data_IF_382819823305
#
_entry.id   IF_382819823305
#
_cell.length_a   1.000
_cell.length_b   1.000
_cell.length_c   1.000
_cell.angle_alpha   90.00
_cell.angle_beta   90.00
_cell.angle_gamma   90.00
#
_symmetry.space_group_name_H-M   'P 1'
#
loop_
_entity.id
_entity.type
_entity.pdbx_description
1 polymer ?
#
# COMPACT_ATOMS: atom_id res chain seq x y z
N UNK A 1 7.61 10.99 -1.91
CA UNK A 1 7.18 9.92 -2.40
C UNK A 1 5.63 10.09 -1.57
N UNK A 2 5.00 10.48 -2.06
CA UNK A 2 3.09 10.42 -2.24
C UNK A 2 2.93 9.19 -2.20
N UNK A 3 1.42 8.69 -1.29
CA UNK A 3 0.73 7.49 -1.43
C UNK A 3 -0.76 8.10 -1.80
N UNK A 4 -1.48 7.81 -2.64
CA UNK A 4 -3.21 7.82 -2.81
C UNK A 4 -3.73 6.83 -2.95
N UNK A 5 -4.64 7.11 -2.15
CA UNK A 5 -5.62 5.11 -1.88
C UNK A 5 -6.47 5.40 -3.07
N UNK A 6 -6.44 4.93 -4.24
CA UNK A 6 -7.77 5.05 -4.93
C UNK A 6 -9.08 3.96 -5.12
N UNK A 7 -8.39 3.12 -4.23
CA UNK A 7 -9.45 2.10 -4.29
C UNK A 7 -9.56 1.10 -2.91
N UNK A 8 -10.96 0.60 -1.99
CA UNK A 8 -10.41 -0.02 -1.12
C UNK A 8 -11.76 -1.10 -1.09
N UNK A 9 -11.32 -2.07 -1.97
CA UNK A 9 -12.36 -3.53 -1.61
C UNK A 9 -12.37 -4.13 -0.66
N UNK A 10 -13.29 -4.95 0.04
CA UNK A 10 -13.32 -5.96 1.11
C UNK A 10 -14.13 -7.00 0.50
N UNK A 11 -12.79 -8.20 0.46
CA UNK A 11 -13.09 -9.23 0.29
C UNK A 11 -13.61 -10.18 0.97
N UNK A 12 -14.74 -10.43 1.32
CA UNK A 12 -15.48 -11.19 2.59
C UNK A 12 -15.14 -12.79 2.22
N UNK A 13 -14.94 -13.39 1.38
CA UNK A 13 -15.19 -14.90 0.50
C UNK A 13 -13.57 -15.20 1.29
N UNK A 14 -12.60 -14.21 0.94
CA UNK A 14 -11.07 -14.54 1.18
C UNK A 14 -10.80 -13.49 2.33
N UNK A 15 -11.61 -12.91 3.14
CA UNK A 15 -11.18 -12.16 4.59
C UNK A 15 -10.09 -11.37 4.29
N UNK A 16 -9.92 -10.65 3.34
CA UNK A 16 -9.14 -9.43 2.92
C UNK A 16 -9.33 -8.29 2.74
N UNK A 17 -8.74 -7.11 2.21
CA UNK A 17 -8.66 -5.84 2.01
C UNK A 17 -7.76 -5.56 0.90
N UNK A 18 -8.58 -5.61 -0.28
CA UNK A 18 -7.62 -4.94 -1.41
C UNK A 18 -7.26 -3.74 -1.95
N UNK A 19 -6.67 -3.20 -1.58
CA UNK A 19 -6.05 -1.59 -2.01
C UNK A 19 -5.35 -1.21 -3.10
N UNK A 20 -6.15 -0.35 -3.93
CA UNK A 20 -5.53 0.14 -5.37
C UNK A 20 -4.63 1.46 -4.92
N UNK A 21 -3.66 1.85 -4.84
CA UNK A 21 -2.78 3.04 -4.70
C UNK A 21 -2.06 3.81 -5.61
N UNK A 22 -1.81 5.01 -6.03
CA UNK A 22 -0.46 5.30 -6.85
C UNK A 22 0.58 6.08 -5.88
N UNK A 23 1.70 5.80 -6.40
CA UNK A 23 2.50 5.83 -5.99
C UNK A 23 3.20 7.55 -6.45
N UNK A 24 3.49 8.90 -6.06
CA UNK A 24 3.48 9.99 -6.59
C UNK A 24 5.24 9.79 -5.87
N UNK A 25 5.84 9.87 -6.89
CA UNK A 25 7.69 10.27 -6.35
C UNK A 25 8.23 11.00 -7.41
N UNK A 26 7.92 12.31 -7.36
CA UNK A 26 8.23 13.29 -8.47
C UNK A 26 9.77 13.98 -8.31
N UNK A 27 11.02 13.61 -8.81
CA UNK A 27 12.55 13.93 -8.60
C UNK A 27 13.49 13.01 -7.84
N UNK A 28 12.32 12.05 -7.36
CA UNK A 28 13.07 10.61 -6.78
C UNK A 28 13.24 9.38 -7.58
N UNK A 29 14.21 8.46 -7.57
CA UNK A 29 14.24 6.78 -7.51
C UNK A 29 12.67 6.14 -7.18
N UNK A 30 12.31 5.48 -8.03
CA UNK A 30 11.23 4.62 -8.18
C UNK A 30 11.48 4.57 -6.53
N UNK A 31 10.17 4.16 -5.70
CA UNK A 31 11.03 3.86 -4.35
C UNK A 31 10.52 2.61 -4.05
N UNK A 32 11.36 1.87 -3.11
CA UNK A 32 11.67 0.19 -3.03
C UNK A 32 9.65 0.35 -1.87
N UNK A 33 9.68 -1.45 -2.36
CA UNK A 33 8.72 -2.30 -1.97
C UNK A 33 8.56 -2.04 -0.42
N UNK A 34 9.42 -1.94 0.15
CA UNK A 34 9.58 -1.67 2.09
C UNK A 34 9.28 -0.63 2.34
N UNK A 35 9.56 0.66 1.42
CA UNK A 35 9.28 2.11 1.61
C UNK A 35 8.10 1.61 1.80
N UNK A 36 7.44 1.51 0.56
CA UNK A 36 5.68 2.05 -0.03
C UNK A 36 5.29 1.12 1.65
N UNK A 37 6.00 0.05 1.73
CA UNK A 37 4.81 -0.72 2.59
C UNK A 37 5.01 0.07 4.08
N UNK A 38 6.38 -0.01 4.37
CA UNK A 38 6.21 0.88 5.59
C UNK A 38 5.04 2.23 5.87
N UNK A 39 5.20 2.72 4.88
CA UNK A 39 4.49 4.36 4.34
C UNK A 39 3.18 3.86 4.91
N UNK A 40 2.35 2.60 4.02
CA UNK A 40 0.76 1.86 3.76
C UNK A 40 0.80 1.63 4.84
N UNK A 41 1.58 1.17 5.98
CA UNK A 41 1.21 0.23 7.06
C UNK A 41 0.60 1.57 7.75
N UNK A 42 1.55 2.44 8.39
CA UNK A 42 1.44 3.76 8.78
C UNK A 42 0.63 4.86 8.54
N UNK A 43 0.19 4.92 7.38
CA UNK A 43 -1.45 5.66 7.02
C UNK A 43 -2.27 4.99 7.29
N UNK A 44 -2.59 3.94 7.28
CA UNK A 44 -3.96 2.90 7.24
C UNK A 44 -3.72 1.63 8.74
N UNK A 45 -2.71 2.46 9.59
CA UNK A 45 -2.88 1.81 10.87
C UNK A 45 -2.94 0.14 10.75
N UNK A 46 -2.00 -0.59 9.66
CA UNK A 46 -2.47 -2.01 9.62
C UNK A 46 -1.19 -3.10 10.39
N UNK A 47 -1.80 -3.66 10.18
CA UNK A 47 -0.11 -5.02 10.88
C UNK A 47 0.71 -5.01 10.06
N UNK A 48 1.95 -4.66 10.08
CA UNK A 48 3.27 -4.76 8.99
C UNK A 48 3.19 -6.55 8.64
N UNK A 49 3.40 -7.42 9.40
CA UNK A 49 3.22 -9.05 9.36
C UNK A 49 2.15 -9.22 8.71
N UNK A 50 1.10 -8.80 8.21
CA UNK A 50 0.06 -9.17 7.74
C UNK A 50 -0.57 -8.24 5.97
N UNK A 51 0.55 -7.38 6.43
CA UNK A 51 0.47 -6.45 5.12
C UNK A 51 1.18 -6.87 3.84
N UNK A 52 0.61 -7.01 2.54
CA UNK A 52 1.33 -7.95 1.34
C UNK A 52 1.58 -6.89 0.48
N UNK A 53 2.62 -6.26 -0.17
CA UNK A 53 2.47 -5.52 -1.65
C UNK A 53 2.71 -6.73 -2.69
N UNK A 54 1.44 -6.63 -3.27
CA UNK A 54 1.63 -7.61 -4.33
C UNK A 54 2.26 -6.92 -5.51
N UNK A 55 2.00 -5.90 -6.01
CA UNK A 55 3.02 -5.21 -7.17
C UNK A 55 2.93 -3.94 -7.02
N UNK A 56 3.47 -3.38 -7.49
CA UNK A 56 4.44 -1.51 -7.35
C UNK A 56 4.68 -1.21 -9.09
#
# INVERSE_FOLDING_TARGET
MEIRVIETKENKLLGRKEIYFEVIHEGEPTPSRRDVKGKLVAMLDLNPETTVIQYI
#
